data_IF_917404090123
#
_entry.id   IF_917404090123
#
_cell.length_a   1.000
_cell.length_b   1.000
_cell.length_c   1.000
_cell.angle_alpha   90.00
_cell.angle_beta   90.00
_cell.angle_gamma   90.00
#
_symmetry.space_group_name_H-M   'P 1'
#
loop_
_entity.id
_entity.type
_entity.pdbx_description
1 polymer ?
#
# COMPACT_ATOMS: atom_id res chain seq x y z
N UNK A 1 14.35 0.35 -1.36
CA UNK A 1 15.39 -0.21 0.01
C UNK A 1 16.40 -0.42 -0.88
N UNK A 2 16.90 -1.98 -1.22
CA UNK A 2 17.97 -2.38 -1.83
C UNK A 2 18.39 -2.12 -2.88
N UNK A 3 17.38 -1.82 -3.71
CA UNK A 3 18.34 -1.14 -5.33
C UNK A 3 18.99 0.26 -4.99
N UNK A 4 18.07 1.37 -4.02
CA UNK A 4 18.99 2.18 -4.00
C UNK A 4 20.31 2.03 -3.34
N UNK A 5 20.47 0.82 -1.53
CA UNK A 5 21.35 0.91 -1.68
C UNK A 5 22.72 0.34 -1.76
N UNK A 6 22.57 0.14 -3.43
CA UNK A 6 23.58 -0.24 -3.94
C UNK A 6 24.32 0.89 -4.56
N UNK A 7 23.52 2.03 -4.65
CA UNK A 7 24.44 3.30 -5.26
C UNK A 7 23.92 4.58 -3.70
N UNK A 8 23.46 4.40 -2.98
CA UNK A 8 23.63 5.09 -1.82
C UNK A 8 23.97 4.40 -0.43
N UNK A 9 24.54 5.88 0.84
CA UNK A 9 24.35 5.32 1.93
C UNK A 9 22.69 5.72 2.57
N UNK A 10 22.01 4.88 2.85
CA UNK A 10 20.86 4.64 3.79
C UNK A 10 21.00 4.97 5.38
N UNK A 11 20.40 5.19 6.08
CA UNK A 11 20.29 5.45 7.27
C UNK A 11 18.73 5.27 7.34
N UNK A 12 18.28 4.06 8.45
CA UNK A 12 16.64 4.21 8.70
C UNK A 12 16.63 4.28 9.87
N UNK A 13 15.31 5.21 9.95
CA UNK A 13 14.53 6.01 11.51
C UNK A 13 13.47 4.98 11.53
N UNK A 14 13.04 3.91 12.45
CA UNK A 14 12.00 3.43 11.77
C UNK A 14 11.35 3.02 13.17
N UNK A 15 9.71 3.33 13.47
CA UNK A 15 8.94 3.00 14.17
C UNK A 15 8.92 1.50 14.34
N UNK A 16 8.82 0.65 15.80
CA UNK A 16 8.32 -0.79 15.80
C UNK A 16 7.53 -0.10 16.91
N UNK A 17 6.29 -1.58 16.65
CA UNK A 17 5.03 -1.74 17.66
C UNK A 17 5.55 -3.29 18.15
N UNK A 18 5.04 -3.63 18.95
CA UNK A 18 5.60 -4.96 19.83
C UNK A 18 4.84 -5.90 18.73
N UNK A 19 4.58 -5.83 17.74
CA UNK A 19 3.54 -7.32 16.59
C UNK A 19 4.51 -7.91 15.89
N UNK A 20 6.01 -7.57 15.71
CA UNK A 20 7.39 -7.69 15.47
C UNK A 20 8.26 -8.18 16.00
N UNK A 21 8.67 -9.27 15.85
CA UNK A 21 10.56 -9.38 16.52
C UNK A 21 11.60 -7.68 16.02
N UNK A 22 11.65 -7.46 16.86
CA UNK A 22 12.36 -5.59 16.31
C UNK A 22 13.86 -6.73 15.98
N UNK A 23 14.09 -7.22 16.79
CA UNK A 23 15.68 -8.15 15.74
C UNK A 23 15.57 -8.40 14.62
N UNK A 24 14.52 -9.09 14.35
CA UNK A 24 14.46 -9.87 13.46
C UNK A 24 14.16 -8.54 12.20
N UNK A 25 13.74 -7.50 12.64
CA UNK A 25 13.23 -6.61 11.80
C UNK A 25 14.89 -5.50 11.38
N UNK A 26 15.51 -5.56 12.57
CA UNK A 26 16.92 -4.86 12.40
C UNK A 26 18.30 -5.90 11.41
N UNK A 27 17.54 -7.01 11.61
CA UNK A 27 18.68 -7.82 11.01
C UNK A 27 18.57 -7.36 9.39
N UNK A 28 17.12 -7.47 8.94
CA UNK A 28 16.64 -7.25 7.71
C UNK A 28 17.08 -6.15 7.26
N UNK A 29 16.90 -5.17 8.05
CA UNK A 29 17.30 -3.24 7.40
C UNK A 29 18.58 -3.32 7.53
N UNK A 30 19.37 -4.49 8.11
CA UNK A 30 20.96 -3.48 7.98
C UNK A 30 21.57 -4.62 7.07
N UNK A 31 20.87 -5.58 6.49
CA UNK A 31 20.71 -5.68 5.57
C UNK A 31 21.37 -5.07 3.41
N UNK A 32 21.06 -3.42 3.91
CA UNK A 32 21.02 -2.59 2.81
C UNK A 32 21.05 -1.22 3.75
N UNK A 33 20.98 -0.92 4.90
CA UNK A 33 20.95 -0.07 5.85
C UNK A 33 22.28 0.13 6.56
N UNK A 34 22.91 1.13 6.22
CA UNK A 34 24.69 1.68 7.36
C UNK A 34 24.55 1.87 8.85
N UNK A 35 22.68 2.53 9.17
CA UNK A 35 22.31 2.27 10.47
C UNK A 35 21.37 2.75 10.33
N UNK A 36 20.63 1.76 11.39
CA UNK A 36 18.89 1.67 11.92
C UNK A 36 18.69 2.04 12.97
N UNK A 37 17.92 2.86 13.28
CA UNK A 37 17.59 3.41 14.64
C UNK A 37 16.08 2.62 14.87
N UNK A 38 15.46 2.02 15.30
CA UNK A 38 14.53 1.64 16.00
C UNK A 38 13.86 2.31 16.90
N UNK A 39 12.49 2.86 17.15
CA UNK A 39 11.81 3.99 17.87
C UNK A 39 10.53 2.97 18.21
N UNK A 40 10.43 2.56 19.65
CA UNK A 40 9.23 2.14 20.10
C UNK A 40 8.33 2.70 20.02
N UNK A 41 7.34 2.00 19.03
CA UNK A 41 5.79 2.95 19.04
C UNK A 41 4.55 2.31 19.79
N UNK A 42 3.68 3.41 19.78
CA UNK A 42 2.43 3.25 20.29
C UNK A 42 1.07 2.37 19.46
N UNK A 43 1.91 2.05 18.31
CA UNK A 43 1.12 1.05 17.34
C UNK A 43 0.88 -0.14 18.14
N UNK A 44 -0.73 -0.46 17.76
CA UNK A 44 -0.99 -1.90 18.39
C UNK A 44 -1.63 -1.75 19.66
N UNK A 45 -1.66 -0.85 20.76
CA UNK A 45 -2.06 -0.92 22.11
C UNK A 45 -4.00 -0.12 21.49
N UNK A 46 -4.09 -1.32 21.74
CA UNK A 46 -6.03 -1.22 21.40
C UNK A 46 -6.29 -1.27 23.15
N UNK A 47 -7.12 0.01 23.18
CA UNK A 47 -8.08 0.02 24.59
C UNK A 47 -7.46 1.51 25.14
N UNK A 48 -7.36 2.00 26.33
CA UNK A 48 -7.09 2.74 26.52
C UNK A 48 -6.66 4.17 26.50
N UNK A 49 -5.66 3.55 25.95
CA UNK A 49 -4.51 4.61 25.15
C UNK A 49 -5.40 5.43 23.87
N UNK A 50 -5.60 4.08 22.86
CA UNK A 50 -6.31 4.70 21.53
C UNK A 50 -7.57 5.52 21.89
N UNK A 51 -8.52 5.52 23.04
CA UNK A 51 -9.57 5.92 23.72
C UNK A 51 -8.67 7.38 23.75
N UNK A 52 -8.21 7.38 24.69
CA UNK A 52 -7.75 8.90 25.27
C UNK A 52 -7.16 9.62 24.22
N UNK A 53 -6.08 8.90 23.64
CA UNK A 53 -5.64 9.75 22.14
C UNK A 53 -6.83 10.52 20.93
N UNK A 54 -7.87 9.69 21.29
CA UNK A 54 -9.07 10.02 20.16
C UNK A 54 -9.77 10.99 20.95
N UNK A 55 -10.36 11.42 22.27
CA UNK A 55 -10.91 11.94 23.14
C UNK A 55 -9.72 13.47 22.97
N UNK A 56 -8.02 13.35 23.31
CA UNK A 56 -7.15 15.02 22.86
C UNK A 56 -7.91 14.77 21.81
N UNK A 57 -7.71 14.13 20.65
CA UNK A 57 -7.99 14.38 19.17
C UNK A 57 -8.88 15.66 19.16
N UNK A 58 -10.17 15.04 19.38
CA UNK A 58 -11.41 15.73 19.27
C UNK A 58 -11.25 17.41 20.08
N UNK A 59 -10.16 17.59 21.25
CA UNK A 59 -10.02 18.85 22.13
C UNK A 59 -9.02 19.41 21.60
N UNK A 60 -8.75 19.24 20.40
CA UNK A 60 -7.22 19.87 19.98
C UNK A 60 -7.14 20.38 18.36
N UNK A 61 -6.22 20.73 17.50
CA UNK A 61 -6.09 21.35 16.39
C UNK A 61 -5.81 20.60 15.58
N UNK A 62 -4.84 19.38 16.78
CA UNK A 62 -3.99 17.89 16.05
C UNK A 62 -4.72 16.98 15.64
N UNK A 63 -4.91 16.12 14.67
CA UNK A 63 -5.24 15.09 13.82
C UNK A 63 -4.95 13.75 15.25
N UNK A 64 -5.89 12.55 15.24
CA UNK A 64 -5.47 11.69 15.48
C UNK A 64 -4.29 11.10 15.29
N UNK A 65 -3.87 10.71 14.48
CA UNK A 65 -2.72 10.47 13.48
C UNK A 65 -1.50 11.50 13.63
N UNK A 66 -1.21 12.89 13.83
CA UNK A 66 -0.14 13.65 14.81
C UNK A 66 -0.55 13.06 15.78
N UNK A 67 -1.37 13.09 16.69
CA UNK A 67 -0.87 13.13 18.21
C UNK A 67 -0.42 11.06 18.39
N UNK A 68 -0.72 10.39 17.43
CA UNK A 68 -0.20 9.33 17.62
C UNK A 68 1.56 9.40 17.23
N UNK A 69 1.80 10.02 16.28
CA UNK A 69 3.06 9.89 15.59
C UNK A 69 4.04 11.08 16.11
N UNK A 70 3.59 11.95 16.85
CA UNK A 70 4.77 12.74 18.43
C UNK A 70 4.80 12.10 19.24
N UNK A 71 6.12 11.72 18.62
CA UNK A 71 7.06 11.15 19.85
C UNK A 71 8.48 11.35 19.66
N UNK A 72 8.95 12.15 21.25
CA UNK A 72 9.70 12.58 21.61
C UNK A 72 11.48 12.23 21.45
N UNK A 73 11.41 10.71 21.07
CA UNK A 73 12.34 9.75 20.86
C UNK A 73 12.42 10.07 19.51
N UNK A 74 11.59 9.82 18.98
CA UNK A 74 11.76 9.68 17.69
C UNK A 74 12.62 11.30 16.99
N UNK A 75 12.04 12.63 17.49
CA UNK A 75 12.59 14.03 17.48
C UNK A 75 14.16 14.04 17.77
N UNK A 76 14.10 13.33 19.03
CA UNK A 76 15.90 13.17 19.78
C UNK A 76 16.43 12.34 18.55
N UNK A 77 15.97 11.32 18.04
CA UNK A 77 16.85 10.54 17.46
C UNK A 77 17.44 10.97 16.05
N UNK A 78 16.61 11.91 15.53
CA UNK A 78 16.41 12.86 14.40
C UNK A 78 17.82 14.08 14.37
N UNK A 79 17.18 14.63 15.43
CA UNK A 79 18.27 15.83 15.97
C UNK A 79 19.83 15.05 15.94
N UNK A 80 19.75 14.19 16.74
CA UNK A 80 21.24 13.57 16.58
C UNK A 80 22.12 12.98 15.34
N UNK A 81 21.12 12.54 14.60
CA UNK A 81 21.53 12.07 13.41
C UNK A 81 21.80 13.18 12.28
N UNK A 82 20.50 14.03 12.00
CA UNK A 82 21.35 15.47 11.65
C UNK A 82 21.93 16.34 11.79
N UNK A 83 22.42 16.22 13.38
CA UNK A 83 23.88 17.18 13.99
C UNK A 83 24.81 16.37 13.61
N UNK A 84 24.87 14.92 13.48
CA UNK A 84 26.18 14.03 13.48
C UNK A 84 26.61 14.03 12.07
N UNK A 85 26.07 14.41 11.22
CA UNK A 85 26.20 13.90 10.06
C UNK A 85 25.54 14.66 8.55
N UNK A 86 25.87 14.68 7.78
CA UNK A 86 25.52 15.63 6.71
C UNK A 86 24.55 14.44 6.19
N UNK A 87 23.31 14.83 5.70
CA UNK A 87 22.60 13.56 4.79
C UNK A 87 22.28 14.84 3.48
N UNK A 88 22.09 14.38 2.20
CA UNK A 88 21.58 15.22 1.43
C UNK A 88 20.29 15.11 0.75
N UNK A 89 19.71 13.66 1.28
CA UNK A 89 17.94 13.89 1.50
C UNK A 89 17.14 13.31 2.35
N UNK A 90 16.44 13.63 3.39
CA UNK A 90 16.13 13.19 4.07
C UNK A 90 13.87 12.63 3.64
N UNK A 91 13.98 11.30 3.58
CA UNK A 91 12.79 10.82 2.63
C UNK A 91 11.63 10.98 4.09
N UNK A 92 10.28 11.26 4.01
CA UNK A 92 9.42 10.74 5.13
C UNK A 92 8.34 9.38 4.66
N UNK A 93 8.41 8.80 4.95
CA UNK A 93 7.42 7.66 4.71
C UNK A 93 6.35 7.72 5.11
N UNK A 94 5.11 8.60 4.61
CA UNK A 94 3.58 9.27 5.10
C UNK A 94 4.00 10.74 5.24
N UNK A 95 3.09 11.40 4.92
CA UNK A 95 3.09 12.70 5.34
C UNK A 95 3.03 13.14 6.64
N UNK A 96 2.38 11.83 7.93
CA UNK A 96 1.75 12.56 9.03
C UNK A 96 3.43 12.81 10.13
N UNK A 97 4.23 12.45 9.23
CA UNK A 97 5.75 12.44 10.36
C UNK A 97 5.87 14.00 9.62
N UNK A 98 5.48 14.67 8.59
CA UNK A 98 6.09 15.82 8.76
C UNK A 98 6.45 17.30 9.35
N UNK A 99 5.62 16.33 10.57
CA UNK A 99 6.01 17.68 11.88
C UNK A 99 7.20 17.65 12.61
N UNK A 100 7.99 16.54 11.98
CA UNK A 100 9.43 16.51 12.85
C UNK A 100 10.28 17.87 11.96
N UNK A 101 10.99 18.31 12.94
CA UNK A 101 12.16 18.82 12.45
C UNK A 101 13.47 18.18 11.64
N UNK A 102 13.14 18.20 11.05
CA UNK A 102 13.91 17.94 9.63
C UNK A 102 15.10 18.09 9.20
N UNK A 103 15.25 19.72 9.01
CA UNK A 103 16.12 20.70 8.59
C UNK A 103 17.18 21.29 9.19
N UNK A 104 17.98 20.42 9.54
CA UNK A 104 18.92 20.11 10.60
C UNK A 104 20.36 19.89 9.94
N UNK A 105 21.52 20.04 10.00
CA UNK A 105 22.70 19.69 9.54
C UNK A 105 23.72 19.98 10.75
N UNK A 106 25.17 19.19 10.54
CA UNK A 106 26.14 20.05 11.07
C UNK A 106 26.03 21.21 10.69
N UNK A 107 27.42 22.11 11.53
CA UNK A 107 27.55 23.79 11.84
C UNK A 107 28.20 23.87 10.64
N UNK A 108 27.83 24.36 9.56
CA UNK A 108 28.46 25.49 8.72
C UNK A 108 28.54 23.85 7.10
N UNK A 109 27.40 22.90 7.52
CA UNK A 109 26.73 21.93 6.40
C UNK A 109 25.37 22.64 5.57
N UNK A 110 25.14 22.20 4.24
CA UNK A 110 24.34 22.49 3.53
C UNK A 110 23.00 21.78 4.37
N UNK A 111 21.20 22.11 4.30
CA UNK A 111 20.88 21.36 5.08
C UNK A 111 19.87 20.28 4.07
N UNK A 112 19.60 19.06 4.39
CA UNK A 112 19.00 18.25 3.66
C UNK A 112 17.84 18.60 3.11
N UNK A 113 17.69 18.29 1.55
CA UNK A 113 16.33 18.37 0.72
C UNK A 113 15.32 17.36 1.67
N UNK A 114 14.13 17.70 1.60
CA UNK A 114 12.73 17.04 2.77
C UNK A 114 11.98 16.28 1.55
N UNK A 115 11.84 14.97 0.96
CA UNK A 115 11.02 14.65 0.22
C UNK A 115 9.94 13.37 0.73
N UNK A 116 8.79 13.87 0.51
CA UNK A 116 7.55 12.81 1.05
C UNK A 116 7.68 11.49 0.02
N UNK A 117 7.06 10.59 0.20
CA UNK A 117 6.37 9.75 -0.22
C UNK A 117 5.35 9.42 0.65
N UNK A 118 4.32 9.81 -0.73
CA UNK A 118 2.87 10.23 -0.52
C UNK A 118 2.10 8.22 -1.01
N UNK A 119 2.24 7.36 -0.24
CA UNK A 119 1.36 5.74 -0.79
C UNK A 119 0.34 6.55 -0.79
N UNK A 120 -0.44 7.26 -0.26
CA UNK A 120 -1.92 7.77 -0.62
C UNK A 120 -2.14 8.78 -0.16
N UNK A 121 -3.03 9.90 -1.10
CA UNK A 121 -3.85 10.73 -0.03
C UNK A 121 -4.41 10.28 0.99
N UNK A 122 -3.64 10.24 2.34
CA UNK A 122 -4.45 9.90 3.57
C UNK A 122 -5.70 10.66 4.23
N UNK A 123 -5.83 11.83 3.79
CA UNK A 123 -7.02 13.03 3.96
C UNK A 123 -8.11 12.20 3.11
N UNK A 124 -8.15 11.53 1.92
CA UNK A 124 -9.10 11.57 1.19
C UNK A 124 -9.18 9.61 1.83
N UNK A 125 -8.52 8.82 1.86
CA UNK A 125 -8.88 7.55 2.47
C UNK A 125 -9.44 7.71 3.68
N UNK A 126 -9.53 9.04 4.75
CA UNK A 126 -9.89 8.85 6.42
C UNK A 126 -11.29 9.74 6.06
N UNK A 127 -11.68 10.53 4.55
CA UNK A 127 -12.95 10.87 4.40
C UNK A 127 -14.16 9.86 3.78
N UNK A 128 -12.97 8.99 3.08
CA UNK A 128 -13.75 7.65 2.52
C UNK A 128 -14.48 6.79 3.73
N UNK A 129 -13.64 6.44 4.64
CA UNK A 129 -13.78 5.96 5.70
C UNK A 129 -15.24 6.52 6.57
N UNK A 130 -14.90 7.95 6.75
CA UNK A 130 -15.94 8.65 7.73
C UNK A 130 -17.34 8.40 6.94
N UNK A 131 -17.51 7.97 5.47
CA UNK A 131 -18.79 7.93 5.13
C UNK A 131 -18.96 6.38 4.98
N UNK A 132 -18.44 5.07 5.50
CA UNK A 132 -18.77 4.02 5.74
C UNK A 132 -19.05 3.81 7.14
N UNK A 133 -19.14 4.53 8.10
CA UNK A 133 -19.55 4.32 9.63
C UNK A 133 -20.97 4.24 9.59
N UNK A 134 -20.84 3.11 11.01
CA UNK A 134 -22.12 2.93 11.10
C UNK A 134 -22.95 3.70 12.42
N UNK A 135 -22.06 3.87 12.75
CA UNK A 135 -22.92 4.82 13.98
C UNK A 135 -22.30 6.51 13.80
N UNK A 136 -23.28 7.14 13.83
CA UNK A 136 -23.38 8.69 14.06
C UNK A 136 -22.04 9.33 14.71
N UNK A 137 -21.74 8.33 16.17
CA UNK A 137 -20.83 9.44 16.81
C UNK A 137 -19.54 9.31 16.36
N UNK A 138 -19.09 7.48 15.60
CA UNK A 138 -17.80 7.62 14.68
C UNK A 138 -17.71 8.67 13.72
N UNK A 139 -19.03 8.18 13.22
CA UNK A 139 -18.92 9.59 11.70
C UNK A 139 -18.73 11.25 12.06
N UNK A 140 -19.33 11.42 13.17
CA UNK A 140 -18.78 12.91 13.35
C UNK A 140 -17.57 12.72 13.96
N UNK A 141 -16.50 12.06 14.70
CA UNK A 141 -15.14 11.62 15.02
C UNK A 141 -14.41 11.47 13.85
N UNK A 142 -14.58 11.12 12.49
CA UNK A 142 -14.10 10.78 11.15
C UNK A 142 -13.98 12.56 10.58
N UNK A 143 -15.35 12.53 10.83
CA UNK A 143 -15.42 13.96 9.76
C UNK A 143 -14.68 15.09 10.34
N UNK A 144 -14.54 15.08 11.79
CA UNK A 144 -13.95 15.90 12.27
C UNK A 144 -12.57 16.02 12.26
N UNK A 145 -12.05 14.52 12.18
CA UNK A 145 -10.48 14.17 12.25
C UNK A 145 -9.79 14.21 10.60
N UNK A 146 -10.68 13.53 9.88
CA UNK A 146 -9.86 13.77 8.32
C UNK A 146 -9.48 15.50 7.85
N UNK A 147 -10.71 16.35 8.36
CA UNK A 147 -10.59 17.89 7.86
C UNK A 147 -8.81 18.47 8.78
N UNK A 148 -9.01 18.21 10.01
CA UNK A 148 -7.39 17.91 10.55
C UNK A 148 -6.28 17.18 9.98
N UNK A 149 -6.56 15.96 9.45
CA UNK A 149 -5.69 15.57 8.81
C UNK A 149 -5.38 15.92 7.24
N UNK A 150 -6.06 16.90 6.69
CA UNK A 150 -6.14 17.02 5.43
C UNK A 150 -5.19 18.58 5.33
N UNK A 151 -5.76 19.16 6.50
CA UNK A 151 -5.04 20.25 6.96
C UNK A 151 -3.08 20.05 7.33
N UNK A 152 -3.18 18.87 7.82
CA UNK A 152 -1.08 18.64 8.49
C UNK A 152 -0.78 17.95 7.08
N UNK A 153 -1.30 17.43 6.64
CA UNK A 153 -0.92 16.84 5.62
C UNK A 153 -0.71 17.53 3.99
N UNK A 154 -1.45 18.25 4.11
CA UNK A 154 -1.38 19.82 2.78
C UNK A 154 -0.35 20.31 3.45
N UNK A 155 0.00 20.79 4.51
CA UNK A 155 1.35 21.78 5.29
C UNK A 155 2.45 21.02 5.05
N UNK A 156 2.43 19.83 5.07
CA UNK A 156 3.55 19.04 5.02
C UNK A 156 4.18 18.87 3.55
N UNK A 157 2.95 18.65 2.68
CA UNK A 157 3.50 18.57 1.14
C UNK A 157 3.47 20.19 0.49
N UNK A 158 3.01 21.46 1.30
CA UNK A 158 3.78 22.46 1.44
C UNK A 158 5.40 22.67 1.69
N UNK A 159 5.71 22.74 2.43
CA UNK A 159 7.01 22.45 3.24
C UNK A 159 8.00 21.48 2.89
N UNK A 160 7.87 20.50 1.79
CA UNK A 160 8.59 19.24 1.29
C UNK A 160 9.33 20.15 -0.08
N UNK A 161 10.13 19.87 0.01
CA UNK A 161 11.50 20.22 -1.05
C UNK A 161 10.53 19.24 -2.68
N UNK A 162 9.94 17.97 -2.37
CA UNK A 162 9.29 17.63 -3.10
C UNK A 162 8.62 16.51 -2.81
N UNK A 163 7.55 16.01 -3.37
CA UNK A 163 6.44 14.60 -2.99
C UNK A 163 6.55 13.78 -3.97
N UNK A 164 7.15 12.38 -3.97
CA UNK A 164 5.91 11.30 -4.87
C UNK A 164 5.09 11.22 -4.55
N UNK A 165 4.10 10.41 -5.51
CA UNK A 165 3.16 9.71 -5.53
C UNK A 165 3.25 8.26 -6.38
N UNK A 166 2.34 6.96 -5.75
CA UNK A 166 2.28 6.03 -6.24
C UNK A 166 1.42 6.01 -7.87
N UNK A 167 0.66 6.86 -8.07
CA UNK A 167 -0.53 7.23 -9.75
C UNK A 167 -0.53 8.46 -9.71
N UNK A 168 -0.75 8.93 -11.15
CA UNK A 168 -1.27 10.21 -12.08
C UNK A 168 -2.52 10.67 -10.73
N UNK A 169 -3.50 9.71 -10.58
CA UNK A 169 -4.83 10.05 -10.18
C UNK A 169 -3.98 10.72 -8.39
N UNK A 170 -3.76 10.47 -8.15
CA UNK A 170 -3.04 11.14 -7.02
C UNK A 170 -2.41 12.72 -6.90
N UNK A 171 -1.52 12.26 -7.78
CA UNK A 171 -0.63 13.36 -8.07
C UNK A 171 -1.56 14.69 -8.94
N UNK A 172 -2.45 14.37 -9.53
CA UNK A 172 -3.55 15.12 -9.97
C UNK A 172 -4.46 15.79 -8.83
N UNK A 173 -4.79 14.79 -7.47
CA UNK A 173 -5.34 15.42 -6.17
C UNK A 173 -4.78 15.87 -5.39
N UNK A 174 -3.61 15.86 -5.21
CA UNK A 174 -2.45 17.36 -4.67
C UNK A 174 -2.49 18.28 -5.32
N UNK A 175 -1.76 18.03 -6.74
CA UNK A 175 -1.87 19.39 -7.36
C UNK A 175 -2.89 20.31 -7.55
N UNK A 176 -4.15 19.98 -7.36
CA UNK A 176 -5.05 20.46 -6.91
C UNK A 176 -5.28 21.43 -6.13
N UNK A 177 -5.03 20.70 -4.83
CA UNK A 177 -4.95 21.34 -3.39
C UNK A 177 -3.54 21.80 -2.96
N UNK A 178 -2.52 21.87 -3.75
CA UNK A 178 -1.53 22.41 -3.33
C UNK A 178 -0.73 22.55 -5.09
N UNK A 179 -0.87 23.34 -5.17
CA UNK A 179 -0.34 24.17 -7.19
C UNK A 179 1.31 24.15 -7.01
N UNK A 180 2.15 23.80 -7.27
CA UNK A 180 3.26 24.21 -7.35
C UNK A 180 4.17 23.39 -6.33
N UNK A 181 3.60 22.53 -5.60
CA UNK A 181 4.56 21.55 -5.65
C UNK A 181 5.29 20.87 -6.29
N UNK A 182 6.59 20.14 -5.75
CA UNK A 182 7.36 19.27 -7.23
C UNK A 182 7.41 18.43 -7.04
N UNK A 183 6.23 17.30 -7.94
CA UNK A 183 5.66 15.99 -8.13
C UNK A 183 6.65 15.18 -8.67
N UNK A 184 6.62 14.10 -8.40
CA UNK A 184 6.56 12.61 -9.43
C UNK A 184 6.11 11.41 -8.76
N UNK A 185 5.15 10.56 -9.97
CA UNK A 185 4.81 9.06 -9.74
C UNK A 185 5.76 8.87 -10.07
N UNK A 186 5.83 7.64 -8.97
CA UNK A 186 6.72 6.65 -8.93
C UNK A 186 5.57 5.57 -8.54
N UNK A 187 5.20 4.17 -9.68
CA UNK A 187 4.30 3.55 -8.68
C UNK A 187 4.87 2.83 -7.82
N UNK A 188 4.13 1.86 -7.08
CA UNK A 188 4.36 0.75 -6.53
C UNK A 188 4.69 -0.64 -7.38
N UNK A 189 6.13 -0.64 -6.86
CA UNK A 189 6.91 -1.56 -7.46
C UNK A 189 6.38 -3.42 -6.81
N UNK A 190 6.74 -4.40 -7.55
CA UNK A 190 7.04 -5.93 -7.12
C UNK A 190 8.38 -6.22 -7.66
N UNK A 191 9.12 -6.97 -6.51
CA UNK A 191 10.10 -8.11 -6.81
C UNK A 191 9.49 -9.19 -8.35
N UNK A 192 10.04 -8.50 -9.47
CA UNK A 192 8.98 -9.13 -10.74
C UNK A 192 10.57 -10.30 -11.04
N UNK A 193 11.68 -10.75 -10.25
CA UNK A 193 12.22 -12.01 -10.58
C UNK A 193 11.70 -12.93 -9.07
N UNK A 194 11.30 -12.46 -8.38
CA UNK A 194 10.86 -13.21 -7.06
C UNK A 194 9.17 -13.46 -7.67
N UNK A 195 8.37 -12.68 -8.00
CA UNK A 195 7.27 -13.46 -8.41
C UNK A 195 7.15 -13.27 -9.56
N UNK A 196 7.78 -14.69 -10.55
CA UNK A 196 7.81 -14.92 -11.45
C UNK A 196 7.22 -16.23 -11.60
N UNK A 197 6.42 -17.03 -12.82
CA UNK A 197 6.55 -18.22 -12.95
C UNK A 197 7.33 -19.28 -13.06
N UNK A 198 7.79 -20.36 -12.48
CA UNK A 198 8.41 -21.53 -12.78
C UNK A 198 7.77 -22.10 -13.15
N UNK A 199 8.06 -23.31 -13.64
CA UNK A 199 8.46 -24.39 -14.83
C UNK A 199 7.71 -25.90 -13.55
N UNK A 200 8.25 -25.34 -12.44
CA UNK A 200 8.08 -26.61 -10.88
C UNK A 200 6.97 -26.25 -10.22
N UNK A 201 6.03 -24.92 -10.96
CA UNK A 201 5.27 -24.45 -9.81
C UNK A 201 3.88 -25.33 -10.29
N UNK A 202 2.84 -25.00 -9.26
CA UNK A 202 1.53 -25.61 -9.22
C UNK A 202 0.97 -25.40 -10.61
N UNK A 203 0.16 -26.22 -11.53
CA UNK A 203 -0.53 -25.55 -12.75
C UNK A 203 -1.66 -24.97 -12.45
N UNK A 204 -2.70 -24.36 -12.73
CA UNK A 204 -3.64 -23.90 -12.31
C UNK A 204 -4.54 -24.80 -12.64
N UNK A 205 -5.40 -25.26 -11.01
CA UNK A 205 -6.18 -25.97 -11.27
C UNK A 205 -7.54 -25.87 -12.22
N UNK A 206 -7.73 -24.99 -12.73
CA UNK A 206 -9.08 -24.70 -13.51
C UNK A 206 -10.35 -23.84 -12.61
N UNK A 207 -9.83 -24.00 -11.59
CA UNK A 207 -11.17 -23.98 -10.30
C UNK A 207 -10.94 -23.37 -9.17
N UNK A 208 -9.78 -22.61 -8.89
CA UNK A 208 -9.54 -22.12 -7.88
C UNK A 208 -9.09 -20.67 -8.41
N UNK A 209 -10.26 -19.67 -7.55
CA UNK A 209 -10.19 -18.28 -7.85
C UNK A 209 -9.40 -17.51 -6.02
N UNK A 210 -8.58 -16.72 -6.20
CA UNK A 210 -7.77 -16.20 -5.49
C UNK A 210 -7.88 -14.61 -4.74
N UNK A 211 -8.30 -14.64 -3.73
CA UNK A 211 -7.90 -12.95 -2.92
C UNK A 211 -7.03 -13.20 -2.09
N UNK A 212 -6.07 -12.08 -2.08
CA UNK A 212 -5.07 -12.01 -1.24
C UNK A 212 -4.60 -10.60 -0.59
N UNK A 213 -4.15 -10.32 0.41
CA UNK A 213 -3.70 -9.46 1.11
C UNK A 213 -3.70 -9.83 2.77
N UNK A 214 -3.52 -8.61 3.42
CA UNK A 214 -3.69 -8.15 4.85
C UNK A 214 -5.30 -7.81 5.20
N UNK A 215 -5.58 -8.81 5.73
CA UNK A 215 -7.64 -9.52 6.33
C UNK A 215 -7.66 -8.39 7.62
N UNK A 216 -6.81 -8.04 7.94
CA UNK A 216 -7.09 -6.52 9.21
C UNK A 216 -7.36 -5.28 8.15
N UNK A 217 -6.70 -5.11 7.57
CA UNK A 217 -6.97 -3.82 6.59
C UNK A 217 -8.40 -3.61 5.84
N UNK A 218 -9.35 -2.96 6.67
CA UNK A 218 -10.36 -2.32 5.97
C UNK A 218 -11.14 -2.57 4.65
N UNK A 219 -9.94 -2.23 3.93
CA UNK A 219 -10.46 -2.11 2.21
C UNK A 219 -10.57 -3.62 2.07
N UNK A 220 -9.54 -4.39 2.52
CA UNK A 220 -9.42 -5.77 2.17
C UNK A 220 -10.74 -6.72 2.47
N UNK A 221 -10.82 -6.21 3.85
CA UNK A 221 -12.27 -7.08 4.48
C UNK A 221 -13.70 -6.55 4.12
N UNK A 222 -14.08 -5.21 3.73
CA UNK A 222 -15.02 -4.77 2.75
C UNK A 222 -15.45 -5.88 1.57
N UNK A 223 -13.80 -5.97 0.53
CA UNK A 223 -13.70 -5.90 -0.50
C UNK A 223 -13.90 -7.76 -0.63
N UNK A 224 -13.70 -8.65 0.36
CA UNK A 224 -13.97 -10.07 0.92
C UNK A 224 -15.32 -10.24 0.73
N UNK A 225 -15.83 -9.18 1.82
CA UNK A 225 -17.26 -9.41 2.47
C UNK A 225 -18.34 -9.42 0.93
N UNK A 226 -17.78 -8.46 0.35
CA UNK A 226 -18.84 -8.13 -1.10
C UNK A 226 -18.37 -8.98 -2.06
N UNK A 227 -17.15 -9.68 -2.75
CA UNK A 227 -17.19 -11.02 -3.24
C UNK A 227 -17.79 -12.39 -2.50
N UNK A 228 -17.65 -12.54 -1.51
CA UNK A 228 -18.28 -13.71 -0.77
C UNK A 228 -20.14 -13.90 -0.86
N UNK A 229 -20.52 -12.02 -0.84
CA UNK A 229 -21.65 -12.18 -0.68
C UNK A 229 -22.61 -11.43 -1.55
N UNK A 230 -21.86 -10.96 -2.92
CA UNK A 230 -22.80 -11.00 -3.64
C UNK A 230 -22.10 -11.31 -5.29
N UNK A 231 -21.02 -11.88 -5.43
CA UNK A 231 -19.73 -11.71 -6.66
C UNK A 231 -20.12 -13.53 -6.43
N UNK A 232 -19.41 -13.97 -5.62
CA UNK A 232 -18.95 -15.48 -5.50
C UNK A 232 -20.00 -16.61 -5.49
N UNK A 233 -21.63 -16.16 -5.04
CA UNK A 233 -23.02 -17.49 -5.23
C UNK A 233 -23.07 -17.51 -6.95
N UNK A 234 -23.05 -16.37 -7.97
CA UNK A 234 -23.09 -16.58 -9.11
C UNK A 234 -21.50 -17.29 -9.76
N UNK A 235 -20.75 -17.29 -9.32
CA UNK A 235 -19.85 -18.06 -9.83
C UNK A 235 -19.79 -19.56 -9.38
N UNK A 236 -20.58 -20.05 -8.32
CA UNK A 236 -19.94 -20.91 -7.63
C UNK A 236 -21.97 -22.00 -8.16
N UNK A 237 -22.71 -21.04 -8.62
CA UNK A 237 -23.32 -21.62 -9.25
C UNK A 237 -23.38 -22.08 -10.76
N UNK A 238 -22.84 -21.06 -11.61
CA UNK A 238 -22.01 -21.52 -12.58
C UNK A 238 -20.86 -22.65 -12.96
N UNK A 239 -20.04 -22.53 -12.02
CA UNK A 239 -19.26 -23.75 -11.48
C UNK A 239 -19.36 -24.17 -10.60
N UNK A 240 -19.42 -25.33 -10.06
CA UNK A 240 -20.23 -26.35 -9.08
C UNK A 240 -18.72 -26.35 -8.58
N UNK A 241 -17.93 -26.55 -9.05
CA UNK A 241 -16.37 -27.31 -8.97
C UNK A 241 -15.73 -26.09 -8.38
N UNK A 242 -15.88 -25.02 -8.76
CA UNK A 242 -15.02 -23.93 -7.98
C UNK A 242 -14.80 -23.77 -6.79
N UNK A 243 -13.77 -23.00 -6.08
CA UNK A 243 -13.07 -22.99 -4.92
C UNK A 243 -12.53 -21.42 -4.82
N UNK A 244 -13.02 -20.96 -3.80
CA UNK A 244 -12.30 -19.49 -3.44
C UNK A 244 -11.56 -19.63 -2.64
N UNK A 245 -10.47 -19.38 -2.40
CA UNK A 245 -9.08 -18.97 -1.69
C UNK A 245 -9.12 -17.64 -0.95
N UNK A 246 -8.54 -17.22 -0.01
CA UNK A 246 -9.08 -16.33 0.95
C UNK A 246 -7.33 -16.29 1.44
N UNK A 247 -6.35 -15.34 0.84
CA UNK A 247 -4.68 -15.78 1.62
C UNK A 247 -4.42 -14.66 2.32
N UNK A 248 -4.08 -14.48 3.60
CA UNK A 248 -3.81 -13.70 4.31
C UNK A 248 -4.04 -13.52 5.89
N UNK A 249 -2.81 -13.23 6.59
CA UNK A 249 -2.91 -12.99 7.86
C UNK A 249 -4.30 -12.17 9.00
N UNK A 250 -4.69 -12.57 9.65
CA UNK A 250 -5.15 -11.74 10.84
C UNK A 250 -6.55 -11.75 10.53
N UNK A 251 -7.28 -12.80 9.84
CA UNK A 251 -8.60 -12.22 9.17
C UNK A 251 -9.27 -11.95 10.71
N UNK A 252 -10.69 -11.05 10.57
CA UNK A 252 -11.62 -10.21 11.82
C UNK A 252 -12.37 -11.50 11.74
N UNK A 253 -12.92 -11.48 12.90
CA UNK A 253 -14.41 -13.03 13.00
C UNK A 253 -15.37 -12.77 11.95
N UNK A 254 -15.56 -11.20 11.59
CA UNK A 254 -16.46 -11.39 10.62
C UNK A 254 -15.79 -11.81 9.04
N UNK A 255 -14.59 -12.65 8.79
CA UNK A 255 -14.42 -12.79 7.75
C UNK A 255 -14.15 -14.40 8.01
N UNK A 256 -13.81 -14.48 9.47
CA UNK A 256 -13.54 -16.37 9.44
C UNK A 256 -14.88 -17.05 9.53
N UNK A 257 -16.55 -16.27 9.66
CA UNK A 257 -17.19 -16.29 9.00
C UNK A 257 -18.00 -16.51 7.81
N UNK A 258 -17.70 -16.50 7.15
CA UNK A 258 -17.54 -16.59 5.42
C UNK A 258 -16.96 -18.11 5.49
N UNK A 259 -16.19 -18.38 5.99
CA UNK A 259 -15.36 -19.93 5.77
C UNK A 259 -16.78 -21.04 5.39
N UNK A 260 -16.29 -21.69 4.23
CA UNK A 260 -17.15 -23.32 4.47
C UNK A 260 -16.75 -23.81 3.28
N UNK A 261 -17.45 -24.75 2.59
CA UNK A 261 -16.42 -26.41 1.87
C UNK A 261 -16.10 -25.85 0.76
N UNK A 262 -16.46 -24.67 -0.08
CA UNK A 262 -15.76 -24.10 -0.73
C UNK A 262 -15.46 -22.63 -1.01
N UNK A 263 -15.28 -22.09 0.39
CA UNK A 263 -14.08 -20.78 0.81
C UNK A 263 -13.17 -20.64 1.65
N UNK A 264 -12.05 -20.98 1.13
CA UNK A 264 -10.90 -21.40 2.20
C UNK A 264 -10.57 -20.38 2.67
N UNK A 265 -9.98 -19.76 4.30
CA UNK A 265 -9.31 -18.67 4.38
C UNK A 265 -7.49 -19.96 4.94
N UNK A 266 -7.01 -19.04 4.63
CA UNK A 266 -5.90 -19.90 4.93
C UNK A 266 -4.93 -19.39 5.91
N UNK A 267 -5.22 -17.95 6.32
CA UNK A 267 -4.78 -17.53 7.26
C UNK A 267 -3.18 -16.54 6.88
N UNK A 268 -1.81 -16.58 6.94
CA UNK A 268 -0.91 -16.53 7.06
C UNK A 268 -0.03 -16.85 6.51
N UNK A 269 0.48 -17.14 5.32
CA UNK A 269 1.17 -17.80 4.59
C UNK A 269 2.54 -17.46 4.45
N UNK A 270 3.94 -17.96 4.45
CA UNK A 270 5.20 -17.94 4.44
C UNK A 270 5.98 -17.32 2.98
N UNK A 271 4.77 -18.21 2.00
CA UNK A 271 5.03 -17.81 0.59
C UNK A 271 3.73 -17.38 -0.51
N UNK A 272 3.78 -16.87 -0.79
CA UNK A 272 2.34 -16.20 -1.57
C UNK A 272 2.43 -17.02 -3.20
N UNK A 273 3.32 -17.26 -3.42
CA UNK A 273 3.48 -17.58 -4.57
C UNK A 273 3.31 -19.41 -5.46
N UNK A 274 3.32 -20.11 -4.16
CA UNK A 274 2.48 -21.71 -4.97
C UNK A 274 0.98 -21.21 -4.78
N UNK A 275 0.08 -20.56 -3.97
CA UNK A 275 -1.07 -20.07 -3.80
C UNK A 275 -1.63 -19.17 -5.00
N UNK A 276 -0.71 -18.24 -6.15
CA UNK A 276 -0.90 -17.47 -6.83
C UNK A 276 -0.96 -18.30 -8.25
N UNK A 277 0.22 -19.12 -8.16
CA UNK A 277 0.85 -20.56 -9.17
C UNK A 277 -0.62 -20.83 -9.54
N UNK A 278 -1.28 -21.41 -8.61
CA UNK A 278 -2.73 -22.24 -8.66
C UNK A 278 -3.46 -21.84 -9.00
N UNK A 279 -3.81 -20.71 -8.62
CA UNK A 279 -4.90 -19.83 -9.23
C UNK A 279 -5.32 -19.97 -10.50
N UNK A 280 -6.72 -20.26 -11.22
CA UNK A 280 -7.24 -20.06 -12.08
C UNK A 280 -7.28 -18.53 -12.70
N UNK A 281 -7.61 -17.85 -11.47
CA UNK A 281 -7.77 -16.24 -11.56
C UNK A 281 -7.85 -15.20 -10.27
N UNK A 282 -6.99 -14.73 -10.51
CA UNK A 282 -7.12 -13.62 -9.23
C UNK A 282 -8.10 -12.74 -9.06
N UNK A 283 -8.95 -12.34 -7.74
CA UNK A 283 -10.32 -11.34 -7.91
C UNK A 283 -9.00 -10.36 -7.06
N UNK A 284 -9.45 -8.93 -7.10
CA UNK A 284 -9.49 -7.61 -6.14
C UNK A 284 -10.38 -6.67 -6.50
N UNK A 285 -12.16 -7.28 -5.57
CA UNK A 285 -13.06 -6.42 -5.82
C UNK A 285 -13.40 -5.20 -4.71
N UNK A 286 -12.11 -4.83 -4.88
CA UNK A 286 -12.04 -3.05 -3.80
C UNK A 286 -12.94 -2.12 -3.90
N UNK A 287 -13.52 -1.92 -2.98
CA UNK A 287 -14.50 -0.83 -3.07
C UNK A 287 -14.07 0.75 -2.68
N UNK A 288 -13.44 0.19 -1.60
CA UNK A 288 -12.63 1.19 -1.23
C UNK A 288 -11.47 1.31 -0.83
N UNK A 289 -10.37 2.69 -0.60
CA UNK A 289 -8.92 2.85 -0.87
C UNK A 289 -7.88 3.59 -1.73
N UNK A 290 -7.06 4.17 -1.54
CA UNK A 290 -6.51 4.65 -2.02
C UNK A 290 -5.15 4.18 -3.04
N UNK A 291 -4.45 5.06 -3.72
CA UNK A 291 -3.04 4.47 -4.18
C UNK A 291 -2.91 3.23 -4.89
N UNK A 292 -1.90 2.68 -5.03
CA UNK A 292 -1.35 1.43 -6.20
C UNK A 292 -1.70 0.35 -5.49
N UNK A 293 -2.31 -0.78 -6.06
CA UNK A 293 -2.44 -1.47 -5.19
C UNK A 293 -1.42 -2.54 -5.85
N UNK A 294 -0.42 -2.80 -4.43
CA UNK A 294 0.81 -3.91 -4.71
C UNK A 294 0.37 -5.20 -5.10
N UNK A 295 -1.01 -5.83 -4.68
CA UNK A 295 -1.60 -7.38 -5.17
C UNK A 295 -2.10 -7.51 -6.53
N UNK A 296 -2.19 -6.32 -7.24
CA UNK A 296 -2.73 -6.54 -8.57
C UNK A 296 -0.81 -6.42 -9.13
N UNK A 297 0.25 -6.14 -9.12
CA UNK A 297 1.45 -5.94 -9.22
C UNK A 297 1.98 -7.16 -9.58
N UNK A 298 2.14 -7.64 -8.01
CA UNK A 298 2.32 -9.43 -7.58
C UNK A 298 1.43 -10.25 -8.54
N UNK A 299 0.12 -10.22 -8.60
CA UNK A 299 -0.72 -11.08 -9.56
C UNK A 299 -0.02 -10.87 -11.07
N UNK A 300 -0.17 -9.68 -11.30
CA UNK A 300 0.17 -9.86 -13.01
C UNK A 300 1.97 -10.05 -12.87
N UNK A 301 2.49 -9.72 -12.09
CA UNK A 301 4.28 -10.43 -12.32
C UNK A 301 4.15 -11.88 -12.12
N UNK A 302 3.30 -12.67 -11.58
CA UNK A 302 3.03 -13.93 -11.35
C UNK A 302 2.81 -14.30 -12.86
N UNK A 303 2.36 -13.52 -13.29
CA UNK A 303 1.46 -14.02 -14.99
C UNK A 303 0.14 -14.34 -14.51
N UNK A 304 -0.59 -14.02 -13.68
CA UNK A 304 -2.05 -14.30 -13.38
C UNK A 304 -2.97 -13.31 -14.36
N UNK A 305 -4.26 -13.67 -14.90
CA UNK A 305 -5.23 -13.39 -15.11
C UNK A 305 -5.94 -12.40 -13.70
N UNK A 306 -6.52 -11.48 -14.08
CA UNK A 306 -7.03 -10.63 -12.64
C UNK A 306 -8.30 -9.95 -13.43
N UNK A 307 -9.42 -10.24 -12.30
CA UNK A 307 -10.57 -9.68 -12.20
C UNK A 307 -10.68 -8.33 -11.10
N UNK A 308 -10.85 -7.56 -11.23
CA UNK A 308 -10.73 -5.85 -10.41
C UNK A 308 -11.84 -5.34 -10.98
N UNK A 309 -12.50 -4.29 -9.83
CA UNK A 309 -13.48 -3.33 -9.72
C UNK A 309 -12.57 -1.95 -10.68
N UNK A 310 -13.00 -0.89 -10.85
CA UNK A 310 -12.44 0.04 -11.11
C UNK A 310 -11.38 0.69 -10.62
N UNK A 311 -11.78 0.62 -8.91
CA UNK A 311 -11.38 1.35 -7.67
C UNK A 311 -10.03 0.75 -7.62
N UNK A 312 -10.31 -1.07 -7.60
CA UNK A 312 -9.08 -2.00 -7.14
C UNK A 312 -8.60 -2.13 -8.34
N UNK A 313 -8.30 -1.29 -9.40
CA UNK A 313 -7.61 -1.09 -10.40
C UNK A 313 -6.66 0.40 -10.35
N UNK A 314 -6.94 1.23 -9.49
CA UNK A 314 -6.83 2.41 -9.99
C UNK A 314 -4.88 2.70 -9.57
N UNK A 315 -4.34 3.43 -10.62
CA UNK A 315 -3.49 3.56 -10.11
C UNK A 315 -2.44 2.90 -11.31
N UNK A 316 -3.14 1.50 -11.85
CA UNK A 316 -2.37 0.66 -12.84
C UNK A 316 -2.63 0.94 -13.92
N UNK A 317 -1.56 0.76 -14.88
CA UNK A 317 -1.98 1.79 -16.12
C UNK A 317 -2.21 0.26 -17.40
N UNK A 318 -2.88 -0.56 -16.47
CA UNK A 318 -3.47 -1.66 -17.15
C UNK A 318 -4.80 -1.84 -18.44
N UNK A 319 -4.89 -2.08 -19.25
CA UNK A 319 -6.03 -1.98 -20.19
C UNK A 319 -6.83 -3.04 -19.87
N UNK A 320 -7.99 -3.09 -19.91
CA UNK A 320 -9.68 -3.82 -19.67
C UNK A 320 -8.93 -4.93 -20.94
N UNK A 321 -9.54 -6.16 -21.06
CA UNK A 321 -9.49 -7.04 -21.81
C UNK A 321 -8.33 -7.30 -22.21
N UNK A 322 -7.22 -6.92 -22.54
CA UNK A 322 -5.61 -7.32 -22.39
C UNK A 322 -4.86 -7.68 -21.50
N UNK A 323 -4.57 -6.94 -20.60
CA UNK A 323 -3.68 -7.28 -19.11
C UNK A 323 -4.64 -7.69 -17.98
N UNK A 324 -5.97 -7.01 -18.06
CA UNK A 324 -7.11 -7.29 -16.37
C UNK A 324 -8.21 -7.22 -17.59
N UNK A 325 -9.21 -7.80 -16.16
CA UNK A 325 -10.80 -7.09 -16.90
C UNK A 325 -10.90 -6.68 -15.30
N UNK A 326 -11.82 -5.55 -15.97
CA UNK A 326 -12.41 -4.51 -14.84
C UNK A 326 -13.79 -4.49 -14.98
N UNK A 327 -14.49 -4.78 -13.94
CA UNK A 327 -16.06 -4.81 -13.81
C UNK A 327 -16.17 -4.24 -12.38
N UNK A 328 -17.60 -3.19 -12.50
CA UNK A 328 -17.78 -2.75 -11.29
C UNK A 328 -19.32 -3.62 -10.86
N UNK A 329 -19.81 -3.99 -11.42
CA UNK A 329 -21.19 -4.64 -11.14
C UNK A 329 -20.89 -6.23 -10.51
N UNK A 330 -21.91 -6.53 -9.28
CA UNK A 330 -21.46 -7.86 -9.50
C UNK A 330 -21.81 -8.80 -10.36
N UNK A 331 -22.80 -8.94 -10.99
CA UNK A 331 -23.23 -9.87 -12.25
C UNK A 331 -21.98 -9.83 -12.82
N UNK A 332 -21.43 -8.46 -13.85
CA UNK A 332 -20.43 -8.78 -14.51
C UNK A 332 -19.20 -9.21 -14.23
N UNK A 333 -18.75 -8.67 -13.04
CA UNK A 333 -17.63 -9.08 -12.30
C UNK A 333 -17.36 -10.43 -11.96
N UNK A 334 -18.98 -11.54 -12.28
CA UNK A 334 -18.60 -12.81 -11.83
C UNK A 334 -18.09 -13.77 -12.97
N UNK A 335 -19.45 -12.94 -13.98
CA UNK A 335 -19.53 -13.28 -15.64
C UNK A 335 -17.73 -13.38 -15.97
N UNK A 336 -16.88 -12.06 -15.69
CA UNK A 336 -15.79 -12.08 -16.02
C UNK A 336 -14.97 -12.96 -15.72
N UNK A 337 -14.99 -13.33 -14.38
CA UNK A 337 -14.60 -14.56 -13.40
C UNK A 337 -15.08 -16.04 -14.40
N UNK A 338 -15.98 -16.28 -14.17
CA UNK A 338 -16.44 -17.16 -15.32
C UNK A 338 -15.88 -17.79 -16.39
N UNK A 339 -16.17 -16.50 -17.48
CA UNK A 339 -15.19 -16.77 -18.59
C UNK A 339 -13.52 -17.01 -18.47
N UNK A 340 -13.26 -16.82 -17.32
CA UNK A 340 -11.34 -17.19 -17.17
C UNK A 340 -11.77 -18.52 -16.56
N UNK A 341 -12.22 -19.03 -16.07
CA UNK A 341 -12.61 -20.57 -15.37
C UNK A 341 -12.59 -21.31 -16.95
N UNK A 342 -13.68 -20.78 -17.35
CA UNK A 342 -14.45 -21.63 -18.81
C UNK A 342 -13.42 -21.50 -19.80
N UNK A 343 -12.23 -20.19 -19.85
CA UNK A 343 -11.51 -20.51 -20.87
C UNK A 343 -9.93 -20.33 -20.91
N UNK A 344 -9.04 -21.19 -20.20
CA UNK A 344 -7.83 -21.03 -19.78
C UNK A 344 -7.12 -20.71 -20.82
N UNK A 345 -7.43 -20.52 -22.23
CA UNK A 345 -6.51 -19.75 -23.53
C UNK A 345 -6.84 -18.11 -22.97
N UNK A 346 -7.83 -18.11 -22.62
CA UNK A 346 -8.10 -16.28 -22.06
C UNK A 346 -6.87 -16.15 -21.24
N UNK A 347 -7.65 -16.70 -20.06
CA UNK A 347 -6.64 -16.70 -18.86
C UNK A 347 -5.39 -16.61 -18.87
N UNK A 348 -4.59 -17.40 -19.40
CA UNK A 348 -2.89 -17.64 -19.95
C UNK A 348 -2.67 -16.46 -20.58
N UNK A 349 -3.74 -15.78 -21.65
CA UNK A 349 -3.14 -14.58 -22.86
C UNK A 349 -3.44 -13.29 -21.47
N UNK A 350 -3.72 -13.36 -21.14
CA UNK A 350 -4.64 -12.11 -20.32
C UNK A 350 -2.97 -11.98 -19.44
N UNK A 351 -3.16 -13.33 -18.68
CA UNK A 351 -1.94 -13.07 -18.06
C UNK A 351 -0.15 -12.85 -17.99
N UNK A 352 -0.55 -13.54 -19.44
CA UNK A 352 0.82 -13.15 -20.26
C UNK A 352 1.26 -11.51 -20.32
N UNK A 353 -0.05 -10.84 -20.93
CA UNK A 353 0.27 -9.36 -21.02
C UNK A 353 0.45 -8.94 -19.55
N UNK A 354 -0.36 -9.29 -18.63
CA UNK A 354 -0.62 -8.52 -17.41
C UNK A 354 1.57 -8.94 -16.78
N UNK A 355 2.17 -10.03 -17.11
CA UNK A 355 3.42 -9.73 -16.91
C UNK A 355 4.37 -9.07 -17.57
N UNK A 356 4.13 -9.10 -19.03
CA UNK A 356 4.62 -8.02 -19.85
C UNK A 356 4.62 -6.44 -18.86
N UNK A 357 3.67 -6.78 -18.97
CA UNK A 357 3.14 -5.28 -18.24
C UNK A 357 3.92 -4.54 -16.67
N UNK A 358 4.01 -6.13 -15.96
CA UNK A 358 4.13 -6.22 -14.35
C UNK A 358 6.17 -5.76 -14.43
N UNK A 359 6.67 -6.53 -15.45
CA UNK A 359 7.97 -6.35 -16.18
C UNK A 359 8.67 -4.69 -16.51
N UNK A 360 8.13 -4.30 -16.99
CA UNK A 360 8.24 -3.26 -18.04
C UNK A 360 8.29 -2.19 -17.15
N UNK A 361 6.90 -2.04 -16.35
CA UNK A 361 6.08 -0.64 -15.66
C UNK A 361 6.56 -1.16 -14.24
N UNK A 362 6.57 -1.97 -13.74
CA UNK A 362 6.24 -1.78 -11.90
C UNK A 362 7.56 -2.74 -11.64
N UNK A 363 8.83 -3.37 -12.20
CA UNK A 363 9.94 -3.80 -11.61
C UNK A 363 10.38 -2.55 -10.41
N UNK A 364 11.07 -3.15 -9.13
CA UNK A 364 11.72 -2.41 -8.21
C UNK A 364 12.75 -1.64 -8.99
N UNK A 365 13.48 -2.09 -9.96
CA UNK A 365 14.80 -1.51 -10.43
C UNK A 365 14.09 -0.22 -11.58
N UNK A 366 12.53 -0.32 -11.96
CA UNK A 366 12.38 0.93 -12.74
C UNK A 366 12.14 1.91 -11.21
N UNK A 367 11.32 1.92 -10.44
CA UNK A 367 11.00 2.55 -9.66
C UNK A 367 12.05 3.08 -8.63
N UNK A 368 13.20 2.32 -9.00
CA UNK A 368 14.22 2.62 -7.93
C UNK A 368 14.81 4.06 -8.89
N UNK A 369 15.32 3.93 -9.99
CA UNK A 369 15.50 4.86 -11.13
C UNK A 369 14.83 5.98 -11.31
N UNK A 370 13.92 6.10 -11.00
CA UNK A 370 12.70 6.89 -11.22
C UNK A 370 13.18 7.60 -9.88
N UNK A 371 12.95 7.20 -8.81
CA UNK A 371 13.07 8.00 -7.52
C UNK A 371 14.50 8.94 -7.14
N UNK A 372 15.55 7.88 -7.87
CA UNK A 372 16.83 8.37 -7.71
C UNK A 372 17.01 9.70 -8.72
N UNK A 373 16.55 9.97 -10.12
CA UNK A 373 16.02 10.45 -10.98
C UNK A 373 15.21 12.01 -10.30
N UNK A 374 14.82 11.63 -9.35
CA UNK A 374 13.53 12.82 -8.69
C UNK A 374 14.68 13.39 -7.57
N UNK A 375 15.54 12.42 -6.65
CA UNK A 375 16.12 13.26 -5.75
C UNK A 375 17.30 13.89 -6.72
N UNK A 376 17.77 13.81 -7.83
CA UNK A 376 18.52 14.79 -8.60
C UNK A 376 18.26 15.88 -9.14
N UNK A 377 16.84 15.84 -9.51
CA UNK A 377 15.98 16.83 -9.74
C UNK A 377 16.09 18.07 -8.61
N UNK A 378 15.34 17.62 -7.60
CA UNK A 378 15.42 17.91 -6.58
C UNK A 378 16.56 19.04 -5.81
N UNK A 379 17.71 18.06 -5.90
CA UNK A 379 18.98 18.55 -5.05
C UNK A 379 19.72 19.23 -6.06
N UNK A 380 19.19 19.58 -7.68
CA UNK A 380 19.76 20.58 -8.45
C UNK A 380 18.85 21.86 -8.23
N UNK A 381 17.62 21.91 -7.48
CA UNK A 381 16.66 23.36 -7.41
C UNK A 381 17.06 23.57 -6.48
N UNK A 382 17.00 22.91 -5.10
CA UNK A 382 18.21 23.23 -3.52
C UNK A 382 18.85 24.00 -3.73
N UNK A 383 20.16 23.20 -4.70
CA UNK A 383 21.42 24.08 -4.45
C UNK A 383 21.29 25.10 -5.27
N UNK A 384 20.88 25.32 -5.98
CA UNK A 384 20.90 26.66 -6.83
C UNK A 384 19.81 28.05 -5.89
#
# INVERSE_FOLDING_TARGET
MTQLARRHNLTAVTLVDGEFDANQCRRAMEEYCREVVMIPALHGKEGLTKRLLQLRSLASTRSFHRLLFTLPALQQSLDRLLHARRFDVVNLEFSFLGHCDLRLAPAGDTLPAVVVDSHNIDYDLARQYARYGTSLVRRFYAEANWRKLRREELATYRDADGVYLCSAADEQRLLSDVPGVRTAVIPNAADVEYYQPHATDPRPDGHTVVFFGYLSYVPNIDGVIYFVKDIWPRIAEAHPQSRCKIVGGRPPPSLLALAGPRIELTGFVSDLRPHLAAAAAVVVPLRLGGGTRLKIVEAMAMGKAIVSTTLGAEGIEAISGRDILIEDEPAAFAAAVSRLLAEPGLAARIGRSARQLAVERYAWSGAARALESFYRRILMEVGS
#
